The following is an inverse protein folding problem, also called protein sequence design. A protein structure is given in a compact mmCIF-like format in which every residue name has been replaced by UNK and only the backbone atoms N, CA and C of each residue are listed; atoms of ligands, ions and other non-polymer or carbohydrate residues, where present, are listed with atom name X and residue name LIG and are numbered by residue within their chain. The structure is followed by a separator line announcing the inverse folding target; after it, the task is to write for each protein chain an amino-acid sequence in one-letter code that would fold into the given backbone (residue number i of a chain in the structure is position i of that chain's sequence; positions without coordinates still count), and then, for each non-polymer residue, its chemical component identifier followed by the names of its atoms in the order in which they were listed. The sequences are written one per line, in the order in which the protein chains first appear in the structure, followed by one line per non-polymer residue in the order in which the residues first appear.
data_IF_819938479482
#
_entry.id   IF_819938479482
#
_cell.length_a   1.000
_cell.length_b   1.000
_cell.length_c   1.000
_cell.angle_alpha   90.00
_cell.angle_beta   90.00
_cell.angle_gamma   90.00
#
_symmetry.space_group_name_H-M   'P 1'
#
loop_
_entity.id
_entity.type
_entity.pdbx_description
1 polymer ?
#
# COMPACT_ATOMS: atom_id res chain seq x y z
N UNK A 1 -14.51 -1.53 -20.89
CA UNK A 1 -13.27 -1.45 -20.15
C UNK A 1 -13.22 -1.92 -19.07
N UNK A 2 -11.94 -2.55 -18.62
CA UNK A 2 -12.13 -3.44 -17.62
C UNK A 2 -12.23 -3.20 -16.35
N UNK A 3 -12.73 -3.82 -15.19
CA UNK A 3 -12.88 -3.49 -13.91
C UNK A 3 -11.85 -2.88 -13.41
N UNK A 4 -10.00 -3.40 -13.86
CA UNK A 4 -8.83 -2.66 -13.36
C UNK A 4 -8.87 -1.47 -13.99
N UNK A 5 -9.01 -1.03 -15.43
CA UNK A 5 -9.14 -0.13 -15.83
C UNK A 5 -9.90 0.95 -15.42
N UNK A 6 -11.06 1.01 -14.62
CA UNK A 6 -11.75 1.65 -14.53
C UNK A 6 -11.47 2.28 -13.34
N UNK A 7 -10.93 1.25 -11.74
CA UNK A 7 -10.75 1.58 -11.43
C UNK A 7 -9.14 2.44 -11.33
N UNK A 8 -8.43 1.92 -12.02
CA UNK A 8 -7.31 3.16 -12.53
C UNK A 8 -7.43 4.21 -12.62
N UNK A 9 -8.48 4.17 -13.73
CA UNK A 9 -8.68 5.64 -13.81
C UNK A 9 -9.05 6.75 -12.96
N UNK A 10 -10.33 5.96 -11.70
CA UNK A 10 -10.38 6.91 -10.58
C UNK A 10 -9.46 7.12 -9.73
N UNK A 11 -8.35 6.26 -9.98
CA UNK A 11 -7.21 6.28 -8.87
C UNK A 11 -6.65 7.67 -9.41
N UNK A 12 -6.35 7.86 -10.37
CA UNK A 12 -5.43 8.49 -11.39
C UNK A 12 -5.95 10.17 -11.26
N UNK A 13 -7.50 10.03 -11.13
CA UNK A 13 -8.25 11.39 -11.21
C UNK A 13 -8.14 11.76 -9.58
N UNK A 14 -7.77 10.81 -8.99
CA UNK A 14 -8.11 11.24 -7.04
C UNK A 14 -7.29 11.83 -6.54
N UNK A 15 -6.24 12.13 -7.02
CA UNK A 15 -4.76 12.62 -6.71
C UNK A 15 -3.88 13.47 -7.82
N UNK A 16 -4.46 14.14 -8.86
CA UNK A 16 -3.69 14.57 -9.98
C UNK A 16 -2.49 15.80 -9.56
N UNK A 17 -2.41 16.43 -8.21
CA UNK A 17 -1.19 16.80 -7.95
C UNK A 17 -0.04 16.25 -7.25
N UNK A 18 -0.25 14.90 -6.94
CA UNK A 18 0.68 14.32 -6.35
C UNK A 18 1.86 14.18 -7.25
N UNK A 19 2.88 13.63 -6.23
CA UNK A 19 4.03 13.07 -7.39
C UNK A 19 4.19 11.65 -7.40
N UNK A 20 3.12 11.09 -8.03
CA UNK A 20 2.91 9.48 -7.87
C UNK A 20 1.55 9.60 -8.70
N UNK A 21 1.37 7.88 -9.18
CA UNK A 21 -0.22 7.89 -10.26
C UNK A 21 -1.31 7.76 -10.14
N UNK A 22 -1.40 8.34 -8.62
CA UNK A 22 -2.67 8.26 -8.07
C UNK A 22 -2.97 7.51 -6.16
N UNK A 23 -4.06 7.50 -6.36
CA UNK A 23 -4.68 6.62 -5.01
C UNK A 23 -5.63 6.20 -4.86
N UNK A 24 -5.89 4.82 -4.10
CA UNK A 24 -6.64 3.86 -3.93
C UNK A 24 -7.52 3.70 -2.84
N UNK A 25 -8.86 3.39 -2.51
CA UNK A 25 -9.10 3.11 -1.61
C UNK A 25 -9.00 1.17 -1.12
N UNK A 26 -9.08 1.15 -0.03
CA UNK A 26 -9.13 -0.25 0.35
C UNK A 26 -9.40 -1.28 -0.51
N UNK A 27 -10.82 -0.90 -0.58
CA UNK A 27 -11.77 -1.58 -1.64
C UNK A 27 -11.06 -1.70 -3.08
N UNK A 28 -10.84 -0.91 -3.33
CA UNK A 28 -10.64 -0.64 -5.08
C UNK A 28 -9.27 -1.05 -4.89
N UNK A 29 -8.20 -1.33 -3.94
CA UNK A 29 -6.69 -2.25 -3.66
C UNK A 29 -7.20 -3.73 -3.91
N UNK A 30 -8.04 -3.97 -3.20
CA UNK A 30 -8.18 -5.33 -2.78
C UNK A 30 -8.78 -5.90 -4.56
N UNK A 31 -9.92 -4.91 -5.02
CA UNK A 31 -10.73 -5.62 -5.93
C UNK A 31 -9.65 -5.50 -6.94
N UNK A 32 -8.64 -4.45 -7.52
CA UNK A 32 -7.48 -4.50 -8.62
C UNK A 32 -6.49 -6.00 -8.33
N UNK A 33 -6.23 -6.20 -7.00
CA UNK A 33 -6.05 -7.46 -6.52
C UNK A 33 -6.32 -8.65 -7.26
N UNK A 34 -7.58 -8.80 -7.19
CA UNK A 34 -8.17 -9.88 -7.60
C UNK A 34 -8.77 -9.94 -9.10
N UNK A 35 -8.57 -8.63 -9.53
CA UNK A 35 -9.03 -8.55 -11.11
C UNK A 35 -7.71 -8.81 -12.01
N UNK A 36 -6.48 -8.53 -11.22
CA UNK A 36 -5.28 -8.35 -12.35
C UNK A 36 -4.00 -9.35 -11.44
N UNK A 37 -3.86 -10.68 -11.98
CA UNK A 37 -2.40 -10.96 -11.06
C UNK A 37 -0.76 -10.18 -11.39
N UNK A 38 -1.10 -9.29 -12.17
CA UNK A 38 0.12 -8.66 -12.06
C UNK A 38 0.07 -7.38 -11.11
N UNK A 39 -0.70 -7.08 -10.63
CA UNK A 39 -1.00 -5.79 -9.57
C UNK A 39 -0.39 -6.38 -8.52
N UNK A 40 0.76 -5.90 -7.55
CA UNK A 40 1.17 -5.71 -6.67
C UNK A 40 0.73 -4.82 -5.07
N UNK A 41 0.96 -5.31 -4.27
CA UNK A 41 0.60 -4.78 -3.05
C UNK A 41 1.93 -4.73 -1.99
N UNK A 42 2.62 -3.78 -2.01
CA UNK A 42 3.64 -3.67 -1.43
C UNK A 42 3.75 -3.08 0.07
N UNK A 43 3.67 -3.96 0.68
CA UNK A 43 3.14 -3.07 2.33
C UNK A 43 4.93 -2.59 2.87
N UNK A 44 4.53 -1.43 3.23
CA UNK A 44 6.06 -0.29 3.80
C UNK A 44 5.80 0.04 5.48
N UNK A 45 4.39 -1.27 6.13
CA UNK A 45 5.19 -1.46 7.32
C UNK A 45 6.66 -1.68 7.92
N UNK A 46 6.58 -1.77 9.24
CA UNK A 46 8.23 -2.47 9.92
C UNK A 46 7.50 -3.76 9.19
N UNK A 47 8.54 -4.79 9.61
CA UNK A 47 8.31 -6.43 9.40
C UNK A 47 7.15 -6.70 11.34
N UNK A 48 7.85 -5.86 12.60
CA UNK A 48 7.01 -5.92 13.89
C UNK A 48 5.69 -5.57 13.99
N UNK A 49 5.76 -4.50 12.92
CA UNK A 49 4.17 -4.41 12.89
C UNK A 49 3.48 -5.18 12.28
N UNK A 50 3.87 -6.15 10.94
CA UNK A 50 3.14 -6.93 10.28
C UNK A 50 2.86 -8.31 10.78
N UNK A 51 4.13 -8.57 12.02
CA UNK A 51 3.84 -9.52 12.52
C UNK A 51 2.98 -9.67 14.10
N UNK A 52 3.05 -8.24 14.66
CA UNK A 52 2.32 -8.41 15.68
C UNK A 52 0.63 -7.77 15.24
N UNK A 53 0.43 -6.86 14.25
CA UNK A 53 -0.69 -6.40 14.68
C UNK A 53 -1.51 -7.22 13.35
N UNK A 54 -0.55 -7.28 12.26
CA UNK A 54 -1.57 -8.68 11.28
C UNK A 54 -0.77 -7.99 9.51
N UNK A 55 -1.92 -8.58 8.65
CA UNK A 55 -0.99 -8.69 7.18
C UNK A 55 -2.41 -9.08 6.52
N UNK A 56 -2.48 -7.73 5.10
CA UNK A 56 -3.54 -8.35 4.59
C UNK A 56 -3.70 -9.92 4.14
N UNK A 57 -4.55 -10.64 3.91
CA UNK A 57 -4.20 -11.90 3.24
C UNK A 57 -4.66 -12.10 1.97
N UNK A 58 -3.83 -12.25 0.81
CA UNK A 58 -3.73 -11.93 -0.67
C UNK A 58 -3.12 -12.52 -1.20
N UNK A 59 -2.87 -13.15 -2.23
CA UNK A 59 -1.91 -14.26 -3.21
C UNK A 59 -0.62 -13.64 -2.44
N UNK A 60 0.25 -14.86 -2.64
CA UNK A 60 1.61 -14.33 -1.74
C UNK A 60 2.37 -13.91 -2.93
N UNK A 61 1.94 -14.45 -4.38
CA UNK A 61 3.05 -13.71 -5.50
C UNK A 61 2.41 -12.30 -6.07
N UNK A 62 1.31 -11.88 -5.21
CA UNK A 62 1.36 -10.17 -5.16
C UNK A 62 1.34 -9.25 -3.88
N UNK A 63 1.96 -10.19 -2.75
CA UNK A 63 1.98 -9.36 -1.70
C UNK A 63 3.68 -9.15 -1.34
N UNK A 64 3.97 -8.06 -1.14
CA UNK A 64 5.68 -7.61 -1.08
C UNK A 64 5.21 -7.41 0.13
N UNK A 65 6.58 -7.28 1.07
CA UNK A 65 7.41 -6.26 1.85
C UNK A 65 8.56 -5.50 1.64
N UNK A 66 8.28 -4.13 1.88
CA UNK A 66 9.48 -3.63 1.81
C UNK A 66 9.41 -2.60 2.95
N UNK A 67 10.27 -2.18 3.91
CA UNK A 67 10.24 -1.59 4.86
C UNK A 67 10.57 -0.36 4.57
N UNK A 68 9.86 1.36 4.94
CA UNK A 68 9.67 2.23 4.51
C UNK A 68 10.78 2.69 5.94
N UNK A 69 10.65 2.88 6.85
CA UNK A 69 11.48 2.51 8.17
C UNK A 69 11.72 1.26 9.01
N UNK A 70 12.85 1.47 10.00
CA UNK A 70 13.37 0.13 10.63
C UNK A 70 12.78 0.17 12.11
N UNK A 71 12.68 -0.51 12.88
CA UNK A 71 11.92 -0.75 14.03
C UNK A 71 13.57 -1.85 14.69
N UNK A 72 13.69 -1.20 16.05
CA UNK A 72 13.47 -0.31 16.75
C UNK A 72 13.95 1.19 15.90
N UNK A 73 13.11 2.59 16.67
CA UNK A 73 14.22 3.70 16.22
C UNK A 73 13.87 4.50 15.45
N UNK A 74 12.78 3.83 14.43
CA UNK A 74 12.39 4.40 13.06
C UNK A 74 13.10 5.11 12.31
N UNK A 75 14.64 4.75 12.18
CA UNK A 75 15.79 5.01 11.34
C UNK A 75 15.03 4.48 9.82
N UNK A 76 15.08 5.79 8.60
CA UNK A 76 14.96 5.09 7.47
C UNK A 76 15.83 4.03 6.97
N UNK A 77 15.18 3.40 6.02
CA UNK A 77 15.69 1.97 5.24
C UNK A 77 16.80 2.25 3.89
N UNK A 78 17.81 2.16 4.65
CA UNK A 78 18.65 3.01 3.29
C UNK A 78 18.61 1.89 1.71
N UNK A 79 18.29 0.62 2.42
CA UNK A 79 18.23 -0.10 0.90
C UNK A 79 16.53 -0.50 0.53
N UNK A 80 15.66 0.54 0.92
CA UNK A 80 14.40 0.75 0.40
C UNK A 80 14.28 0.59 -1.30
N UNK A 81 15.20 1.34 -1.97
CA UNK A 81 15.01 1.20 -3.69
C UNK A 81 15.47 0.21 -3.79
N UNK A 82 16.92 -0.71 -3.38
CA UNK A 82 16.82 -2.13 -3.91
C UNK A 82 16.30 -2.88 -3.88
N UNK A 83 15.77 -2.97 -2.83
CA UNK A 83 14.49 -4.06 -2.18
C UNK A 83 13.28 -3.99 -3.01
N UNK A 84 12.68 -2.62 -3.06
CA UNK A 84 11.56 -2.60 -4.10
C UNK A 84 11.57 -3.16 -5.47
N UNK A 85 12.81 -2.94 -6.25
CA UNK A 85 13.10 -3.02 -7.24
C UNK A 85 13.70 -4.76 -7.27
N UNK A 86 13.80 -5.48 -6.00
CA UNK A 86 13.49 -6.63 -6.38
C UNK A 86 12.14 -8.07 -5.99
N UNK A 87 11.07 -6.58 -5.74
CA UNK A 87 9.90 -7.07 -5.01
C UNK A 87 9.02 -7.03 -6.09
N UNK A 88 8.95 -5.78 -7.24
CA UNK A 88 8.49 -5.30 -7.76
C UNK A 88 9.11 -4.81 -9.37
N UNK A 89 8.07 -5.06 -10.20
CA UNK A 89 9.20 -4.29 -12.09
C UNK A 89 8.35 -3.26 -11.64
N UNK A 90 8.90 -2.12 -12.68
CA UNK A 90 8.82 -0.51 -12.95
C UNK A 90 7.44 -0.66 -13.73
N UNK A 91 6.84 -1.43 -14.67
CA UNK A 91 5.80 -1.84 -15.55
C UNK A 91 4.92 -2.40 -14.54
N UNK A 92 4.81 -3.08 -13.28
CA UNK A 92 3.86 -3.18 -12.44
C UNK A 92 3.05 -2.49 -11.96
N UNK A 93 1.24 -2.21 -11.82
CA UNK A 93 1.13 -2.09 -10.72
C UNK A 93 1.11 -2.08 -9.71
N UNK A 94 1.59 -1.29 -8.68
CA UNK A 94 2.28 -1.08 -7.18
C UNK A 94 1.46 -0.26 -6.44
N UNK A 95 0.66 -1.26 -5.48
CA UNK A 95 -0.01 -0.28 -4.68
C UNK A 95 0.87 -0.75 -3.05
N UNK A 96 0.89 0.53 -2.55
CA UNK A 96 1.73 0.81 -0.92
C UNK A 96 1.07 0.75 -0.58
N UNK A 97 1.17 0.26 0.74
CA UNK A 97 0.39 0.05 2.45
C UNK A 97 1.46 0.63 3.23
N UNK A 98 0.50 1.12 4.49
CA UNK A 98 1.32 1.67 5.79
C UNK A 98 0.43 1.78 6.75
N UNK A 99 0.69 2.27 7.54
CA UNK A 99 -0.15 2.14 8.96
C UNK A 99 -1.76 2.95 8.50
N UNK A 100 -1.47 4.40 8.17
CA UNK A 100 -2.64 5.14 7.67
C UNK A 100 -2.39 6.03 7.12
N UNK A 101 -1.55 5.90 5.78
CA UNK A 101 -1.42 6.47 4.52
C UNK A 101 -0.42 7.44 4.40
N UNK A 102 0.38 7.89 5.44
CA UNK A 102 1.66 8.59 5.43
C UNK A 102 2.41 8.13 4.71
N UNK A 103 3.08 7.02 5.45
CA UNK A 103 4.38 6.20 4.88
C UNK A 103 4.27 5.79 3.37
N UNK A 104 2.98 4.73 3.02
CA UNK A 104 2.92 4.91 1.96
C UNK A 104 2.57 6.08 0.81
N UNK A 105 2.18 7.33 1.17
CA UNK A 105 2.48 8.54 0.15
C UNK A 105 3.98 8.87 -0.44
N UNK A 106 4.91 8.56 0.94
CA UNK A 106 6.35 8.66 0.30
C UNK A 106 6.83 7.68 -0.50
N UNK A 107 6.78 6.11 -0.06
CA UNK A 107 7.01 5.30 -0.51
C UNK A 107 6.38 5.36 -2.21
N UNK A 108 5.42 5.71 -2.71
CA UNK A 108 4.82 5.52 -4.14
C UNK A 108 5.53 7.03 -5.03
N UNK A 109 5.69 8.33 -4.03
CA UNK A 109 6.38 9.13 -4.72
C UNK A 109 8.29 8.53 -4.96
N UNK A 110 8.89 8.01 -4.14
CA UNK A 110 10.30 7.53 -4.49
C UNK A 110 10.08 6.73 -5.53
N UNK A 111 8.89 5.45 -5.40
CA UNK A 111 8.99 4.71 -6.32
C UNK A 111 8.79 4.98 -7.57
N UNK A 112 8.25 6.76 -8.05
CA UNK A 112 7.84 7.00 -8.57
C UNK A 112 9.08 7.77 -9.68
N UNK A 113 9.84 8.68 -8.48
CA UNK A 113 11.29 9.21 -9.15
C UNK A 113 12.40 7.77 -9.14
N UNK A 114 12.42 6.54 -9.35
CA UNK A 114 13.03 5.34 -9.41
C UNK A 114 12.49 4.97 -10.79
N UNK A 115 11.50 5.20 -11.51
CA UNK A 115 10.95 4.77 -12.52
C UNK A 115 9.31 4.22 -12.86
N UNK A 116 8.84 3.99 -11.53
CA UNK A 116 7.88 3.11 -11.70
C UNK A 116 6.18 3.99 -12.02
N UNK A 117 5.94 3.89 -13.13
CA UNK A 117 4.77 4.80 -13.89
C UNK A 117 3.83 4.23 -13.02
N UNK A 118 3.00 3.13 -12.25
CA UNK A 118 1.58 2.89 -12.00
C UNK A 118 1.92 2.29 -10.63
N UNK A 119 2.21 4.06 -9.48
CA UNK A 119 2.75 3.50 -7.80
C UNK A 119 1.75 4.42 -7.86
N UNK A 120 0.76 3.82 -6.89
CA UNK A 120 -0.47 4.14 -6.00
C UNK A 120 -0.41 4.35 -4.75
N UNK A 121 -0.98 5.09 -4.11
CA UNK A 121 -0.75 5.39 -2.84
C UNK A 121 -2.02 4.49 -2.21
N UNK A 122 -2.71 3.21 -1.01
CA UNK A 122 -3.76 2.87 -0.48
C UNK A 122 -3.98 3.61 0.51
N UNK A 123 -5.22 4.51 0.69
CA UNK A 123 -5.84 5.03 1.18
C UNK A 123 -6.29 4.79 2.65
N UNK A 124 -5.60 5.53 3.48
CA UNK A 124 -6.28 4.82 5.01
C UNK A 124 -5.49 3.91 5.47
N UNK A 125 -4.74 2.89 4.99
CA UNK A 125 -4.12 2.27 5.41
C UNK A 125 -4.22 0.88 5.43
N UNK A 126 -4.02 0.38 6.56
CA UNK A 126 -4.16 -0.78 7.21
C UNK A 126 -5.12 -0.85 8.66
N UNK A 127 -4.80 -0.08 9.22
CA UNK A 127 -5.71 0.22 10.49
C UNK A 127 -6.45 2.00 10.34
N UNK A 128 -6.14 2.50 9.27
CA UNK A 128 -6.67 4.07 9.52
C UNK A 128 -6.35 4.49 10.69
N UNK A 129 -7.21 5.94 10.36
CA UNK A 129 -6.53 6.87 11.76
C UNK A 129 -7.17 6.13 13.08
N UNK A 130 -6.32 7.30 13.93
CA UNK A 130 -7.09 7.27 15.63
C UNK A 130 -8.17 7.79 15.45
N UNK A 131 -9.42 7.13 16.43
CA UNK A 131 -10.44 7.79 16.36
C UNK A 131 -10.37 8.69 17.53
N UNK A 132 -11.59 9.39 18.37
CA UNK A 132 -11.63 10.32 19.61
C UNK A 132 -10.84 9.41 20.86
N UNK A 133 -11.01 7.89 20.93
CA UNK A 133 -10.91 7.21 21.97
C UNK A 133 -9.07 6.81 22.12
N UNK A 134 -8.49 7.12 20.36
CA UNK A 134 -7.15 6.46 20.51
C UNK A 134 -7.43 5.51 19.90
N UNK A 135 -8.57 4.78 19.65
CA UNK A 135 -8.48 3.37 18.89
C UNK A 135 -7.80 3.87 17.37
N UNK A 136 -7.80 2.67 16.32
CA UNK A 136 -7.55 2.38 15.37
C UNK A 136 -8.42 1.27 14.89
N UNK A 137 -8.65 0.72 13.34
CA UNK A 137 -9.87 -0.14 13.06
C UNK A 137 -11.25 0.59 13.26
N UNK A 138 -11.33 1.70 13.34
CA UNK A 138 -12.81 2.14 13.51
C UNK A 138 -13.37 3.06 12.62
N UNK A 139 -12.50 3.97 12.47
CA UNK A 139 -12.88 5.12 11.09
C UNK A 139 -12.48 4.71 9.58
N UNK A 140 -11.22 3.79 9.68
CA UNK A 140 -11.26 3.41 8.23
C UNK A 140 -10.19 2.46 7.88
N UNK A 141 -9.32 2.12 6.56
CA UNK A 141 -8.50 1.23 6.54
C UNK A 141 -9.03 -0.22 6.28
N UNK A 142 -7.50 -0.84 5.61
CA UNK A 142 -8.05 -2.00 5.15
C UNK A 142 -8.94 -3.67 6.29
N UNK A 143 -8.67 -2.99 7.47
CA UNK A 143 -9.44 -4.13 8.03
C UNK A 143 -10.89 -3.70 8.60
N UNK A 144 -11.04 -1.86 9.10
CA UNK A 144 -12.56 -1.72 9.12
C UNK A 144 -13.26 -1.90 7.51
N UNK A 145 -12.63 -1.83 6.66
CA UNK A 145 -13.56 -2.15 5.33
C UNK A 145 -13.89 -3.63 5.23
N UNK A 146 -13.69 -4.32 6.05
CA UNK A 146 -13.82 -5.74 6.20
C UNK A 146 -12.99 -6.89 5.36
N UNK A 147 -12.18 -6.33 4.58
CA UNK A 147 -11.25 -7.11 3.79
C UNK A 147 -10.42 -8.03 4.43
N UNK A 148 -9.86 -9.29 3.32
CA UNK A 148 -9.58 -10.54 4.70
C UNK A 148 -7.87 -9.32 4.86
N UNK A 149 -7.92 -10.25 6.06
CA UNK A 149 -6.45 -10.14 6.95
C UNK A 149 -6.21 -11.03 7.84
N UNK A 150 -4.88 -11.36 8.13
CA UNK A 150 -4.19 -12.00 9.67
C UNK A 150 -4.16 -11.81 10.14
N UNK A 151 -4.07 -12.01 11.42
CA UNK A 151 -3.07 -11.64 12.85
C UNK A 151 -2.06 -12.65 12.76
N UNK A 152 -1.64 -12.06 14.40
CA UNK A 152 -0.15 -12.26 14.45
C UNK A 152 -0.23 -13.71 15.34
#
# INVERSE_FOLDING_TARGET
MSTTDAILASARGRAPDQPYAGAVTPREAFDLLRSDPHVKLVDVRTNAERDWIGRPAIPEAQHGAVQWTLYPGGAPNPDFATQLQQTADKEDVVLFLCRSGVRSRHAARVATELGYKNAFDILEGFEGDRDAEGHRKTLGGWCKAGLPWVGA
#
